data_IF_464338362373
#
_entry.id   IF_464338362373
#
_cell.length_a   1.000
_cell.length_b   1.000
_cell.length_c   1.000
_cell.angle_alpha   90.00
_cell.angle_beta   90.00
_cell.angle_gamma   90.00
#
_symmetry.space_group_name_H-M   'P 1'
#
loop_
_entity.id
_entity.type
_entity.pdbx_description
1 polymer ?
#
# COMPACT_ATOMS: atom_id res chain seq x y z
N UNK A 1 7.82 3.13 -28.58
CA UNK A 1 7.17 3.65 -27.30
C UNK A 1 5.51 2.97 -27.39
N UNK A 2 5.52 2.66 -25.75
CA UNK A 2 4.17 1.99 -25.51
C UNK A 2 2.98 2.87 -25.43
N UNK A 3 1.72 3.07 -26.54
CA UNK A 3 0.83 4.33 -26.61
C UNK A 3 0.13 4.31 -25.50
N UNK A 4 0.64 4.26 -23.99
CA UNK A 4 -0.37 4.23 -23.15
C UNK A 4 0.40 5.01 -22.04
N UNK A 5 -0.14 6.79 -22.03
CA UNK A 5 0.59 7.56 -21.49
C UNK A 5 0.07 7.89 -19.60
N UNK A 6 -1.23 7.23 -19.27
CA UNK A 6 -1.33 7.17 -17.62
C UNK A 6 -1.90 5.43 -17.64
N UNK A 7 -0.73 5.37 -16.69
CA UNK A 7 -0.29 4.16 -16.01
C UNK A 7 -0.94 4.07 -14.33
N UNK A 8 -1.61 2.59 -14.23
CA UNK A 8 -1.53 2.26 -12.98
C UNK A 8 -0.96 0.97 -12.81
N UNK A 9 0.28 1.15 -11.96
CA UNK A 9 1.30 -0.32 -11.38
C UNK A 9 0.38 -0.61 -10.26
N UNK A 10 -0.19 -2.34 -10.27
CA UNK A 10 -0.73 -3.07 -8.64
C UNK A 10 0.10 -4.28 -8.59
N UNK A 11 0.07 -4.12 -7.61
CA UNK A 11 0.65 -5.68 -6.70
C UNK A 11 -0.78 -6.97 -7.28
N UNK A 12 -0.02 -8.04 -7.64
CA UNK A 12 -1.06 -9.13 -8.23
C UNK A 12 -1.64 -9.61 -7.15
N UNK A 13 -2.23 -8.91 -5.86
CA UNK A 13 -2.87 -9.60 -4.72
C UNK A 13 -3.43 -8.20 -3.98
N UNK A 14 -3.49 -7.12 -4.83
CA UNK A 14 -4.38 -6.09 -4.90
C UNK A 14 -5.47 -6.18 -5.03
N UNK A 15 -6.78 -5.57 -3.95
CA UNK A 15 -8.10 -5.83 -4.46
C UNK A 15 -8.70 -4.79 -4.44
N UNK A 16 -9.50 -4.11 -5.06
CA UNK A 16 -10.30 -3.45 -5.48
C UNK A 16 -11.89 -3.68 -5.30
N UNK A 17 -12.76 -2.64 -4.25
CA UNK A 17 -13.82 -2.29 -4.68
C UNK A 17 -14.41 -1.24 -4.29
N UNK A 18 -14.21 -0.85 -5.64
CA UNK A 18 -14.14 0.45 -6.50
C UNK A 18 -13.53 0.24 -7.76
N UNK A 19 -14.03 0.76 -8.83
CA UNK A 19 -13.43 1.17 -10.08
C UNK A 19 -12.07 1.63 -9.89
N UNK A 20 -10.75 1.36 -10.06
CA UNK A 20 -9.79 1.70 -10.67
C UNK A 20 -9.38 3.10 -10.87
N UNK A 21 -10.27 3.25 -12.17
CA UNK A 21 -9.89 4.75 -12.87
C UNK A 21 -10.87 5.73 -11.93
N UNK A 22 -11.05 5.38 -10.77
CA UNK A 22 -11.68 6.90 -9.68
C UNK A 22 -10.25 7.16 -9.06
N UNK A 23 -9.32 6.57 -9.62
CA UNK A 23 -8.12 7.09 -8.89
C UNK A 23 -7.54 8.41 -9.52
N UNK A 24 -7.80 7.99 -10.87
CA UNK A 24 -6.97 8.90 -12.08
C UNK A 24 -7.66 10.22 -12.33
N UNK A 25 -9.35 10.12 -11.76
CA UNK A 25 -9.88 11.55 -11.57
C UNK A 25 -9.42 12.21 -9.97
N UNK A 26 -8.51 11.73 -9.20
CA UNK A 26 -8.10 12.85 -7.91
C UNK A 26 -7.69 13.73 -8.16
N UNK A 27 -8.13 14.93 -7.93
CA UNK A 27 -7.35 16.26 -8.21
C UNK A 27 -5.94 16.39 -7.74
N UNK A 28 -5.35 15.62 -6.99
CA UNK A 28 -4.10 15.26 -6.50
C UNK A 28 -3.80 14.97 -7.97
N UNK A 29 -4.15 13.51 -8.28
CA UNK A 29 -3.21 13.34 -9.28
C UNK A 29 -3.80 14.15 -11.05
N UNK A 30 -4.79 14.52 -11.17
CA UNK A 30 -5.11 15.46 -12.04
C UNK A 30 -3.98 16.68 -11.87
N UNK A 31 -3.20 16.82 -10.77
CA UNK A 31 -2.69 18.11 -10.45
C UNK A 31 -1.33 17.65 -11.09
N UNK A 32 -0.78 16.68 -10.17
CA UNK A 32 0.83 16.35 -9.97
C UNK A 32 0.97 15.31 -11.55
N UNK A 33 0.39 14.74 -12.21
CA UNK A 33 0.25 13.52 -12.79
C UNK A 33 1.06 12.07 -12.02
N UNK A 34 1.42 12.33 -10.67
CA UNK A 34 1.62 11.04 -9.86
C UNK A 34 1.23 11.16 -8.76
N UNK A 35 0.38 10.24 -8.06
CA UNK A 35 -0.23 9.56 -7.26
C UNK A 35 0.16 8.33 -6.66
N UNK A 36 0.01 8.61 -5.12
CA UNK A 36 1.10 7.47 -4.73
C UNK A 36 0.20 7.21 -3.07
N UNK A 37 0.41 6.15 -2.22
CA UNK A 37 -0.28 5.62 -0.98
C UNK A 37 0.89 6.14 -0.15
N UNK A 38 -0.27 6.41 1.60
CA UNK A 38 0.81 6.56 2.38
C UNK A 38 0.70 5.24 3.25
N UNK A 39 1.76 4.47 3.50
CA UNK A 39 1.48 3.26 4.48
C UNK A 39 1.14 3.52 5.68
N UNK A 40 1.20 2.69 6.70
CA UNK A 40 0.56 2.98 8.41
C UNK A 40 1.70 3.95 9.19
N UNK A 41 0.85 4.46 9.98
CA UNK A 41 1.88 5.38 10.79
C UNK A 41 2.27 4.15 11.94
N UNK A 42 3.28 3.63 11.52
CA UNK A 42 4.12 2.51 12.77
C UNK A 42 5.87 2.89 13.14
N UNK A 43 6.49 2.86 14.58
CA UNK A 43 7.21 2.68 14.50
C UNK A 43 7.99 4.20 15.12
N UNK A 44 7.77 5.01 15.17
CA UNK A 44 7.87 6.33 15.25
C UNK A 44 9.36 6.67 15.66
N UNK A 45 10.34 7.08 15.65
CA UNK A 45 11.58 7.44 15.65
C UNK A 45 12.51 6.17 15.41
N UNK A 46 12.17 4.71 15.16
CA UNK A 46 12.66 3.99 14.50
C UNK A 46 13.69 4.06 13.24
N UNK A 47 15.18 3.15 13.10
CA UNK A 47 15.73 3.35 12.21
C UNK A 47 15.88 4.96 11.93
N UNK A 48 16.94 5.19 13.02
CA UNK A 48 17.43 6.72 13.08
C UNK A 48 18.44 7.06 11.72
N UNK A 49 19.43 6.06 11.24
CA UNK A 49 20.14 6.19 10.26
C UNK A 49 19.43 6.03 9.00
N UNK A 50 18.41 5.87 8.77
CA UNK A 50 17.99 5.77 7.65
C UNK A 50 17.11 7.33 7.63
N UNK A 51 16.74 7.94 8.48
CA UNK A 51 16.27 9.54 8.82
C UNK A 51 17.43 10.24 8.41
N UNK A 52 18.43 9.77 8.69
CA UNK A 52 19.69 10.66 8.30
C UNK A 52 20.13 10.60 7.30
N UNK A 53 20.24 9.08 6.47
CA UNK A 53 20.32 9.21 4.85
C UNK A 53 19.63 10.10 4.17
N UNK A 54 18.20 10.40 4.28
CA UNK A 54 16.96 10.80 4.01
C UNK A 54 17.38 12.19 3.90
N UNK A 55 17.55 12.82 5.12
CA UNK A 55 17.99 14.13 5.68
C UNK A 55 19.61 13.89 4.35
N UNK A 56 20.34 13.46 4.73
CA UNK A 56 21.88 14.02 4.12
C UNK A 56 20.89 13.97 2.30
N UNK A 57 20.58 13.29 1.59
CA UNK A 57 19.98 13.32 0.72
C UNK A 57 19.19 14.54 -0.06
N UNK A 58 18.48 14.89 0.42
CA UNK A 58 17.24 15.97 0.84
C UNK A 58 17.41 17.24 1.29
N UNK A 59 18.39 18.16 0.30
CA UNK A 59 18.90 19.27 1.10
C UNK A 59 17.79 20.04 0.83
N UNK A 60 16.72 19.99 -0.36
CA UNK A 60 15.45 21.56 -0.39
C UNK A 60 14.21 20.67 -0.49
N UNK A 61 13.70 20.29 0.63
CA UNK A 61 12.46 19.49 0.58
C UNK A 61 11.40 20.33 -0.01
N UNK A 62 10.44 19.61 -1.00
CA UNK A 62 9.39 20.38 -1.17
C UNK A 62 8.39 20.72 -0.34
N UNK A 63 6.89 21.54 -0.73
CA UNK A 63 5.76 21.83 -0.06
C UNK A 63 4.91 20.64 0.62
N UNK A 64 5.87 19.46 -0.69
CA UNK A 64 4.24 18.18 -0.55
C UNK A 64 5.27 17.83 0.64
N UNK A 65 6.04 17.05 0.80
CA UNK A 65 7.11 16.31 2.03
C UNK A 65 7.09 17.08 3.46
N UNK A 66 7.00 18.31 3.53
CA UNK A 66 6.72 19.08 4.80
C UNK A 66 5.45 18.83 5.22
N UNK A 67 5.15 17.75 4.57
CA UNK A 67 3.26 17.49 5.39
C UNK A 67 3.66 16.09 5.76
N UNK A 68 4.37 15.37 5.58
CA UNK A 68 4.53 13.91 5.85
C UNK A 68 4.99 13.68 7.10
N UNK A 69 4.23 12.64 8.00
CA UNK A 69 4.85 12.35 8.98
C UNK A 69 6.29 11.64 9.37
N UNK A 70 7.09 10.86 8.00
CA UNK A 70 7.79 10.27 7.97
C UNK A 70 9.04 11.64 8.25
N UNK A 71 9.11 12.67 7.59
CA UNK A 71 9.88 13.85 7.53
C UNK A 71 9.60 14.81 9.17
N UNK A 72 8.36 15.02 9.04
CA UNK A 72 8.46 16.16 10.43
C UNK A 72 8.23 15.35 11.70
N UNK A 73 7.99 13.82 12.17
CA UNK A 73 7.76 13.32 12.91
C UNK A 73 8.53 11.96 13.01
N UNK A 74 9.42 11.88 11.84
CA UNK A 74 10.16 10.66 12.12
C UNK A 74 9.35 9.37 12.33
N UNK A 75 8.20 9.14 11.67
CA UNK A 75 7.73 7.67 11.42
C UNK A 75 8.66 7.03 10.62
N UNK A 76 8.57 5.92 10.98
CA UNK A 76 9.73 5.05 9.77
C UNK A 76 9.37 4.48 8.66
N UNK A 77 8.11 4.26 8.03
CA UNK A 77 7.49 4.46 6.77
C UNK A 77 7.02 5.51 6.03
N UNK A 78 6.95 5.69 4.28
CA UNK A 78 6.18 6.89 4.03
C UNK A 78 5.23 6.47 3.12
N UNK A 79 5.46 5.47 2.11
CA UNK A 79 4.65 5.19 1.15
C UNK A 79 4.52 3.51 0.80
N UNK A 80 3.38 3.16 0.58
CA UNK A 80 2.97 1.94 -0.29
C UNK A 80 3.35 1.84 -1.28
N UNK A 81 3.48 0.63 -1.31
CA UNK A 81 4.15 0.14 -2.82
C UNK A 81 3.34 -0.56 -3.47
N UNK A 82 1.93 -0.62 -3.38
CA UNK A 82 1.25 -1.67 -4.17
C UNK A 82 0.43 -0.96 -5.37
N UNK A 83 0.10 0.66 -4.85
CA UNK A 83 -0.88 0.96 -5.89
C UNK A 83 0.08 2.59 -6.31
N UNK A 84 0.70 2.26 -7.74
CA UNK A 84 1.28 3.79 -7.89
C UNK A 84 0.50 4.24 -9.60
N UNK A 85 0.02 5.29 -9.57
CA UNK A 85 -0.39 5.85 -10.72
C UNK A 85 0.56 7.28 -11.35
N UNK A 86 0.35 7.26 -12.58
CA UNK A 86 1.46 7.56 -13.01
C UNK A 86 1.20 8.60 -14.66
N UNK A 87 1.39 9.45 -14.88
CA UNK A 87 1.37 10.25 -16.34
C UNK A 87 2.71 10.43 -16.52
N UNK A 88 3.18 9.03 -17.18
CA UNK A 88 4.38 9.23 -17.89
C UNK A 88 4.38 10.64 -19.51
N UNK A 89 3.11 11.25 -20.18
CA UNK A 89 3.80 11.92 -21.06
C UNK A 89 4.06 13.42 -20.06
N UNK A 90 4.09 13.50 -18.82
CA UNK A 90 4.63 14.98 -18.63
C UNK A 90 5.92 14.44 -17.92
N UNK A 91 7.00 15.51 -18.60
CA UNK A 91 8.23 15.50 -18.71
C UNK A 91 8.86 15.62 -17.30
N UNK A 92 8.43 16.04 -16.47
CA UNK A 92 8.57 15.87 -15.09
C UNK A 92 8.52 14.68 -14.07
N UNK A 93 7.25 14.30 -14.32
CA UNK A 93 7.00 12.92 -13.79
C UNK A 93 7.75 11.79 -14.07
N UNK A 94 8.01 12.02 -16.17
CA UNK A 94 9.13 10.86 -16.37
C UNK A 94 10.24 11.21 -15.55
N UNK A 95 10.92 12.51 -15.10
CA UNK A 95 11.98 12.69 -14.65
C UNK A 95 12.14 11.54 -13.30
N UNK A 96 10.92 12.24 -12.77
CA UNK A 96 11.45 11.23 -11.39
C UNK A 96 10.69 9.40 -11.25
N UNK A 97 10.29 8.94 -12.42
CA UNK A 97 10.03 7.33 -12.79
C UNK A 97 11.50 7.27 -13.18
N UNK A 98 12.45 7.86 -14.06
CA UNK A 98 14.07 7.54 -14.31
C UNK A 98 14.66 7.50 -13.10
N UNK A 99 14.60 8.25 -11.93
CA UNK A 99 14.83 8.62 -10.76
C UNK A 99 15.08 7.52 -9.97
N UNK A 100 13.48 6.89 -9.75
CA UNK A 100 13.05 5.84 -9.21
C UNK A 100 13.59 4.26 -9.77
N UNK A 101 13.83 4.46 -11.03
CA UNK A 101 14.35 3.03 -12.18
C UNK A 101 15.83 3.13 -11.45
N UNK A 102 16.53 4.51 -11.77
CA UNK A 102 17.70 4.13 -11.87
C UNK A 102 18.66 3.45 -10.16
N UNK A 103 17.19 4.14 -8.72
CA UNK A 103 17.73 3.50 -7.49
C UNK A 103 17.17 2.17 -7.37
N UNK A 104 16.65 1.55 -8.65
CA UNK A 104 16.46 0.14 -8.42
C UNK A 104 16.89 -0.75 -9.31
N UNK A 105 18.47 -0.34 -9.76
CA UNK A 105 18.70 -0.87 -10.74
C UNK A 105 19.70 -1.52 -9.90
N UNK A 106 20.27 -2.79 -10.13
CA UNK A 106 21.63 -3.57 -9.16
C UNK A 106 22.31 -3.34 -8.81
N UNK A 107 23.00 -2.49 -9.39
CA UNK A 107 24.30 -1.83 -8.66
C UNK A 107 23.99 -0.65 -7.28
N UNK A 108 23.26 -0.23 -7.67
CA UNK A 108 22.69 1.13 -6.85
C UNK A 108 21.92 0.17 -5.44
N UNK A 109 20.60 -0.62 -5.90
CA UNK A 109 19.87 -1.31 -4.93
C UNK A 109 20.34 -2.31 -4.17
N UNK A 110 21.74 -2.82 -4.32
CA UNK A 110 22.31 -3.80 -3.37
C UNK A 110 23.28 -2.81 -2.82
N UNK A 111 24.41 -1.86 -2.81
CA UNK A 111 24.97 -0.94 -2.74
C UNK A 111 24.10 -0.06 -1.45
N UNK A 112 23.00 0.40 -1.92
CA UNK A 112 22.42 1.52 -0.73
C UNK A 112 20.93 1.73 -0.67
N UNK A 113 20.18 1.27 -1.79
CA UNK A 113 18.79 1.56 -1.78
C UNK A 113 18.07 0.12 -0.62
N UNK A 114 18.42 -0.71 -0.44
CA UNK A 114 17.92 -2.07 -0.17
C UNK A 114 18.61 -2.43 1.18
N UNK A 115 19.27 -1.57 1.27
CA UNK A 115 20.51 -2.11 2.63
C UNK A 115 19.58 -0.60 3.62
N UNK A 116 18.92 0.71 3.18
CA UNK A 116 18.29 1.85 3.57
C UNK A 116 17.32 1.65 3.83
N UNK A 117 16.18 1.67 2.30
CA UNK A 117 14.97 1.16 2.80
C UNK A 117 14.01 0.21 2.97
N UNK A 118 15.30 -1.09 2.98
CA UNK A 118 14.57 -2.32 2.88
C UNK A 118 13.61 -2.70 1.63
N UNK A 119 13.54 -2.29 0.75
CA UNK A 119 12.96 -2.60 -0.80
C UNK A 119 13.30 -1.30 -1.52
N UNK A 120 12.16 -1.99 -2.76
CA UNK A 120 12.09 -0.80 -3.09
C UNK A 120 10.73 0.54 -2.84
N UNK A 121 10.59 0.03 -1.98
CA UNK A 121 9.20 0.85 -1.33
C UNK A 121 9.28 2.28 -1.32
N UNK A 122 10.40 2.52 -0.50
CA UNK A 122 10.60 4.50 -0.67
C UNK A 122 10.99 5.21 -1.48
N UNK A 123 11.37 4.18 -2.44
CA UNK A 123 12.57 4.65 -3.62
C UNK A 123 11.30 5.47 -4.48
N UNK A 124 9.63 5.02 -4.80
CA UNK A 124 8.71 5.76 -4.97
C UNK A 124 8.91 7.13 -4.99
N UNK A 125 8.49 7.40 -3.76
CA UNK A 125 8.23 9.10 -3.19
C UNK A 125 9.77 9.90 -3.33
N UNK A 126 11.09 8.66 -2.97
CA UNK A 126 12.15 9.62 -3.05
C UNK A 126 12.42 9.75 -4.32
N UNK A 127 12.02 9.30 -5.47
CA UNK A 127 12.98 9.56 -6.98
C UNK A 127 12.16 10.60 -7.49
N UNK A 128 10.56 10.70 -6.85
CA UNK A 128 10.23 12.11 -7.09
C UNK A 128 10.95 13.94 -6.98
N UNK A 129 10.76 13.28 -5.29
CA UNK A 129 11.02 14.20 -4.59
C UNK A 129 13.10 14.36 -4.87
N UNK A 130 13.39 13.71 -4.93
CA UNK A 130 15.13 14.20 -5.15
C UNK A 130 15.58 14.94 -6.55
N UNK A 131 14.39 14.42 -7.69
CA UNK A 131 14.25 15.00 -9.17
C UNK A 131 13.56 16.28 -9.24
N UNK A 132 12.81 16.74 -7.89
CA UNK A 132 11.88 17.93 -7.64
C UNK A 132 10.70 17.61 -8.64
N UNK A 133 10.18 16.49 -9.18
CA UNK A 133 9.02 16.39 -10.16
C UNK A 133 8.03 16.38 -9.13
N UNK A 134 6.89 16.67 -9.47
CA UNK A 134 5.43 16.33 -8.42
C UNK A 134 5.46 15.54 -8.12
N UNK A 135 4.71 15.23 -7.20
CA UNK A 135 3.86 13.85 -6.74
C UNK A 135 2.83 14.17 -5.46
N UNK A 136 1.74 13.46 -5.31
CA UNK A 136 0.78 13.61 -4.58
C UNK A 136 0.81 12.26 -3.87
N UNK A 137 0.19 12.49 -2.29
CA UNK A 137 -0.23 11.50 -2.00
C UNK A 137 -1.95 11.22 -1.66
N UNK A 138 -2.39 10.11 -1.28
CA UNK A 138 -3.86 9.64 0.02
C UNK A 138 -3.72 10.90 0.79
N UNK A 139 -5.12 11.71 1.22
CA UNK A 139 -4.87 12.38 2.50
C UNK A 139 -4.96 11.50 3.64
N UNK A 140 -5.51 10.45 3.54
CA UNK A 140 -5.25 9.65 4.63
C UNK A 140 -3.81 8.48 4.79
N UNK A 141 -3.23 8.10 5.59
CA UNK A 141 -2.39 6.99 6.21
C UNK A 141 -3.06 5.79 6.25
N UNK A 142 -2.54 4.87 5.76
CA UNK A 142 -2.56 3.67 5.46
C UNK A 142 -3.97 3.03 6.82
N UNK A 143 -5.50 2.97 5.88
CA UNK A 143 -6.52 2.28 6.80
C UNK A 143 -6.46 1.34 7.14
N UNK A 144 -7.12 0.76 8.34
CA UNK A 144 -7.44 -0.66 8.45
C UNK A 144 -8.59 -0.91 7.76
N UNK A 145 -8.52 -2.28 7.24
CA UNK A 145 -9.78 -3.25 6.38
C UNK A 145 -9.86 -4.66 7.61
N UNK A 146 -10.86 -4.71 8.07
CA UNK A 146 -10.73 -6.40 9.03
C UNK A 146 -12.19 -6.75 9.19
N UNK A 147 -12.27 -7.30 10.55
CA UNK A 147 -13.17 -7.75 11.28
C UNK A 147 -12.79 -6.71 12.73
N UNK A 148 -14.21 -6.45 13.09
CA UNK A 148 -14.67 -5.72 14.51
C UNK A 148 -14.24 -7.04 15.49
N UNK A 149 -13.42 -6.33 16.07
CA UNK A 149 -12.58 -7.42 17.37
C UNK A 149 -14.18 -7.02 18.87
N UNK A 150 -13.49 -5.74 19.35
CA UNK A 150 -14.09 -4.92 20.27
C UNK A 150 -14.06 -3.50 20.22
N UNK A 151 -14.75 -3.22 21.51
CA UNK A 151 -15.28 -1.97 21.99
C UNK A 151 -14.92 -1.77 23.41
N UNK A 152 -13.91 -0.75 23.40
CA UNK A 152 -13.82 -0.44 24.87
C UNK A 152 -13.75 1.22 25.09
N UNK A 153 -14.16 1.42 26.23
CA UNK A 153 -13.96 2.83 26.60
C UNK A 153 -14.34 4.13 25.33
N UNK A 154 -15.48 3.69 24.73
CA UNK A 154 -15.94 4.21 23.42
C UNK A 154 -15.15 4.32 21.83
N UNK A 155 -13.85 4.13 22.02
CA UNK A 155 -12.68 3.27 21.05
C UNK A 155 -13.19 2.09 20.81
N UNK A 156 -13.07 1.71 19.00
CA UNK A 156 -13.42 0.71 18.26
C UNK A 156 -12.22 -0.10 18.01
N UNK A 157 -12.14 -1.34 17.82
CA UNK A 157 -10.84 -2.20 17.55
C UNK A 157 -10.96 -2.81 16.26
N UNK A 158 -10.49 -2.89 15.35
CA UNK A 158 -10.43 -3.65 13.84
C UNK A 158 -9.14 -4.37 13.53
N UNK A 159 -9.11 -5.51 13.03
CA UNK A 159 -8.04 -5.86 12.84
C UNK A 159 -7.95 -6.65 11.82
N UNK A 160 -6.61 -6.92 11.12
CA UNK A 160 -6.63 -7.60 9.88
C UNK A 160 -5.16 -7.82 9.69
N UNK A 161 -5.01 -8.83 8.46
CA UNK A 161 -3.18 -8.78 8.35
C UNK A 161 -3.06 -7.71 7.15
N UNK A 162 -4.05 -6.40 6.57
CA UNK A 162 -4.22 -6.19 5.65
C UNK A 162 -4.40 -4.75 5.73
N UNK A 163 -3.74 -4.11 4.67
CA UNK A 163 -4.21 -2.27 4.90
C UNK A 163 -4.73 -2.16 3.64
N UNK A 164 -5.71 -1.07 3.77
CA UNK A 164 -6.91 -0.39 2.88
C UNK A 164 -6.40 0.73 2.54
N UNK A 165 -6.88 1.59 1.62
CA UNK A 165 -7.20 2.88 1.09
C UNK A 165 -8.50 3.51 1.01
N UNK A 166 -8.27 4.58 1.04
CA UNK A 166 -10.35 5.10 1.04
C UNK A 166 -10.01 5.78 -0.22
N UNK A 167 -11.13 6.92 -0.62
CA UNK A 167 -11.47 7.75 -1.74
C UNK A 167 -11.73 8.90 -0.43
N UNK A 168 -11.44 10.64 -0.77
CA UNK A 168 -12.12 11.76 -0.76
C UNK A 168 -13.85 11.23 0.03
N UNK A 169 -14.32 10.58 0.15
CA UNK A 169 -15.31 10.08 0.59
C UNK A 169 -14.96 9.45 2.42
N UNK A 170 -14.26 9.02 2.44
CA UNK A 170 -13.40 7.91 2.98
C UNK A 170 -13.92 6.53 3.07
N UNK A 171 -14.58 6.12 2.17
CA UNK A 171 -15.08 4.70 1.56
C UNK A 171 -13.89 4.20 0.71
N UNK A 172 -13.78 2.65 1.13
CA UNK A 172 -12.09 2.05 1.07
C UNK A 172 -12.61 1.64 -0.41
N UNK A 173 -11.43 1.79 -1.32
CA UNK A 173 -11.28 1.63 -2.68
C UNK A 173 -10.43 0.82 -2.84
N UNK A 174 -9.61 0.08 -2.55
CA UNK A 174 -8.75 -0.81 -2.66
C UNK A 174 -8.23 -1.59 -1.55
N UNK A 175 -7.70 -2.62 -1.31
CA UNK A 175 -6.65 -3.16 -0.03
C UNK A 175 -6.12 -3.97 -0.23
N UNK A 176 -4.39 -4.56 0.16
CA UNK A 176 -3.26 -5.25 0.10
C UNK A 176 -3.65 -6.54 1.06
N UNK A 177 -3.64 -7.64 -0.40
CA UNK A 177 -3.35 -9.06 0.96
C UNK A 177 -4.14 -10.24 0.17
N UNK A 178 -4.64 -9.97 -0.61
CA UNK A 178 -5.68 -11.04 -1.68
C UNK A 178 -7.42 -11.13 -0.92
N UNK A 179 -7.54 -12.12 -1.40
CA UNK A 179 -9.23 -12.73 -1.00
C UNK A 179 -9.28 -13.41 -0.03
N UNK A 180 -7.40 -14.11 0.70
CA UNK A 180 -7.31 -15.14 1.74
C UNK A 180 -7.09 -14.32 3.28
N UNK A 181 -7.96 -14.79 3.89
CA UNK A 181 -7.56 -13.98 5.47
C UNK A 181 -6.36 -14.25 5.91
N UNK A 182 -5.53 -14.93 6.16
CA UNK A 182 -3.82 -14.64 6.25
C UNK A 182 -3.46 -16.46 5.32
N UNK A 183 -3.27 -15.78 3.96
CA UNK A 183 -2.13 -16.51 3.25
C UNK A 183 -0.93 -16.89 3.63
N UNK A 184 -0.50 -16.71 4.73
CA UNK A 184 0.70 -17.38 5.50
C UNK A 184 0.48 -18.08 6.68
N UNK A 185 -0.73 -18.52 7.28
CA UNK A 185 -1.58 -20.11 7.65
C UNK A 185 -2.24 -20.17 7.60
N UNK A 186 -3.00 -19.68 6.52
CA UNK A 186 -4.02 -20.61 5.88
C UNK A 186 -4.21 -20.18 4.27
N UNK A 187 -3.83 -21.03 3.32
CA UNK A 187 -3.38 -20.52 1.85
C UNK A 187 -4.75 -20.73 1.55
N UNK A 188 -5.85 -21.66 1.79
CA UNK A 188 -7.29 -21.92 1.37
C UNK A 188 -8.28 -21.05 2.62
N UNK A 189 -8.10 -20.18 3.45
CA UNK A 189 -8.50 -19.75 4.64
C UNK A 189 -9.12 -17.95 3.54
N UNK A 190 -10.10 -18.11 2.75
CA UNK A 190 -11.07 -16.49 2.63
C UNK A 190 -11.35 -16.14 3.69
N UNK A 191 -11.27 -14.82 3.53
CA UNK A 191 -11.73 -13.91 4.48
C UNK A 191 -12.55 -12.46 4.38
N UNK A 192 -13.73 -12.50 4.76
CA UNK A 192 -14.38 -11.53 4.15
C UNK A 192 -14.56 -10.16 5.26
N UNK A 193 -13.66 -9.19 4.84
CA UNK A 193 -13.69 -7.96 5.99
C UNK A 193 -14.86 -7.41 6.14
N UNK A 194 -15.47 -6.69 7.25
CA UNK A 194 -16.67 -6.43 7.21
C UNK A 194 -16.63 -4.98 7.67
N UNK A 195 -15.49 -4.60 8.01
CA UNK A 195 -15.29 -2.91 9.04
C UNK A 195 -13.39 -2.54 8.24
N UNK A 196 -14.01 -1.14 7.96
CA UNK A 196 -12.79 -0.10 7.66
C UNK A 196 -12.58 0.91 8.76
N UNK A 197 -11.48 1.19 9.25
CA UNK A 197 -11.26 2.54 9.83
C UNK A 197 -9.99 3.80 9.25
N UNK A 198 -9.96 4.62 9.12
CA UNK A 198 -9.58 5.65 8.89
C UNK A 198 -8.86 6.22 9.86
N UNK A 199 -7.13 7.26 10.62
CA UNK A 199 -7.08 7.98 11.17
C UNK A 199 -6.72 7.34 12.77
N UNK A 200 -7.26 6.29 12.86
CA UNK A 200 -7.29 5.58 14.23
C UNK A 200 -5.08 5.54 14.24
N UNK A 201 -5.41 4.70 16.32
CA UNK A 201 -3.86 4.51 16.41
C UNK A 201 -3.40 2.99 15.93
N UNK A 202 -2.47 2.66 15.16
CA UNK A 202 -2.38 1.59 14.46
C UNK A 202 -1.39 0.84 15.88
N UNK A 203 -1.97 -0.40 15.65
CA UNK A 203 -1.50 -1.80 16.81
C UNK A 203 -0.75 -2.73 16.20
N UNK A 204 0.74 -2.55 16.24
CA UNK A 204 1.31 -3.63 15.35
C UNK A 204 0.93 -4.93 16.03
N UNK A 205 0.81 -6.25 14.89
CA UNK A 205 0.74 -7.33 15.69
C UNK A 205 2.25 -8.24 15.47
N UNK A 206 2.82 -9.13 16.80
CA UNK A 206 4.07 -9.14 17.32
C UNK A 206 4.64 -10.19 15.90
N UNK A 207 3.85 -11.11 14.97
CA UNK A 207 4.46 -11.59 13.96
C UNK A 207 3.56 -11.61 13.09
N UNK A 208 3.78 -12.45 11.89
CA UNK A 208 3.03 -12.58 10.62
C UNK A 208 1.69 -13.53 11.19
N UNK A 209 1.29 -13.88 12.28
CA UNK A 209 0.59 -15.01 12.61
C UNK A 209 -0.69 -14.29 13.35
N UNK A 210 -0.02 -13.30 13.71
CA UNK A 210 -1.32 -12.19 14.43
C UNK A 210 -1.05 -10.81 13.80
N UNK A 211 -2.58 -10.41 14.03
CA UNK A 211 -2.96 -9.27 13.47
C UNK A 211 -2.94 -8.08 13.66
N UNK A 212 -2.83 -6.89 13.04
CA UNK A 212 -2.41 -6.09 13.29
C UNK A 212 -4.08 -4.90 13.58
N UNK A 213 -4.23 -3.71 14.02
CA UNK A 213 -5.10 -3.44 14.97
C UNK A 213 -5.37 -2.03 14.50
N UNK A 214 -6.05 -1.26 14.14
CA UNK A 214 -6.83 0.13 14.46
C UNK A 214 -7.43 0.26 15.47
N UNK A 215 -6.71 1.51 16.42
CA UNK A 215 -8.13 1.53 17.59
C UNK A 215 -8.59 2.89 17.21
N UNK A 216 -9.63 3.30 17.66
CA UNK A 216 -10.33 4.63 17.42
C UNK A 216 -11.92 4.80 17.11
N UNK A 217 -12.10 6.10 17.07
CA UNK A 217 -13.60 5.96 16.86
C UNK A 217 -14.13 6.17 15.50
N UNK A 218 -13.59 5.95 14.26
CA UNK A 218 -13.99 6.27 13.32
C UNK A 218 -14.31 4.91 12.47
N UNK A 219 -14.92 3.63 12.73
CA UNK A 219 -14.95 2.39 12.39
C UNK A 219 -15.99 2.10 12.03
N UNK A 220 -15.96 2.33 10.59
CA UNK A 220 -17.47 2.11 10.30
C UNK A 220 -17.55 0.41 9.10
N UNK A 221 -19.03 -0.26 9.26
CA UNK A 221 -19.31 -1.01 8.51
C UNK A 221 -18.78 -0.60 6.77
N UNK A 222 -18.66 -1.61 6.09
CA UNK A 222 -17.75 -1.87 4.81
C UNK A 222 -19.77 -1.48 4.32
N UNK A 223 -19.90 -0.88 3.11
CA UNK A 223 -21.23 -1.05 2.44
C UNK A 223 -21.68 -1.49 1.65
N UNK A 224 -22.82 -2.75 2.09
CA UNK A 224 -23.56 -3.95 1.25
C UNK A 224 -22.97 -3.95 -0.17
N UNK A 225 -22.87 -3.00 -0.87
CA UNK A 225 -22.21 -2.91 -2.73
C UNK A 225 -20.97 -3.24 -2.31
N UNK A 226 -19.54 -2.94 -1.60
CA UNK A 226 -18.72 -3.45 -1.18
C UNK A 226 -18.37 -5.05 -0.82
N UNK A 227 -19.44 -5.12 0.02
CA UNK A 227 -19.53 -6.50 0.44
C UNK A 227 -19.83 -7.58 -0.44
N UNK A 228 -20.66 -7.48 -1.54
CA UNK A 228 -21.80 -7.80 -2.63
C UNK A 228 -20.21 -8.27 -3.32
N UNK A 229 -19.36 -7.17 -3.82
CA UNK A 229 -18.29 -7.28 -4.46
C UNK A 229 -16.79 -8.35 -4.38
N UNK A 230 -16.84 -8.17 -3.15
CA UNK A 230 -15.88 -9.25 -2.12
C UNK A 230 -16.45 -10.63 -1.92
N UNK A 231 -17.82 -10.61 -1.89
CA UNK A 231 -18.52 -12.08 -1.76
C UNK A 231 -18.72 -12.64 -2.70
N UNK A 232 -18.89 -12.08 -3.99
CA UNK A 232 -18.92 -12.63 -5.45
C UNK A 232 -17.10 -12.49 -5.69
N UNK A 233 -16.32 -12.47 -5.69
CA UNK A 233 -14.92 -12.51 -6.05
C UNK A 233 -14.39 -13.72 -5.23
N UNK A 234 -14.99 -13.43 -3.64
CA UNK A 234 -14.38 -14.93 -3.38
C UNK A 234 -15.30 -16.00 -3.88
N UNK A 235 -16.49 -16.05 -4.24
CA UNK A 235 -17.12 -17.51 -4.72
C UNK A 235 -16.41 -17.63 -5.97
N UNK A 236 -16.48 -16.61 -6.89
CA UNK A 236 -15.60 -16.71 -8.23
C UNK A 236 -13.76 -17.56 -7.76
N UNK A 237 -13.39 -16.82 -7.19
CA UNK A 237 -11.98 -17.63 -6.43
C UNK A 237 -12.15 -18.98 -6.21
N UNK A 238 -13.16 -19.44 -5.50
CA UNK A 238 -13.53 -20.62 -4.86
C UNK A 238 -13.91 -21.80 -6.25
N UNK A 239 -14.01 -21.25 -7.26
CA UNK A 239 -14.41 -21.44 -8.60
C UNK A 239 -13.32 -22.20 -9.33
N UNK A 240 -12.75 -20.59 -9.29
CA UNK A 240 -11.61 -21.17 -10.52
C UNK A 240 -10.56 -21.95 -9.38
N UNK A 241 -10.28 -22.11 -8.53
CA UNK A 241 -9.59 -23.08 -7.36
C UNK A 241 -9.78 -24.41 -7.44
N UNK A 242 -11.07 -24.57 -8.43
CA UNK A 242 -11.60 -25.76 -8.31
C UNK A 242 -11.46 -26.39 -9.44
N UNK A 243 -11.28 -25.60 -10.97
CA UNK A 243 -11.19 -25.60 -12.21
C UNK A 243 -9.77 -25.86 -12.47
N UNK A 244 -9.31 -25.04 -11.83
CA UNK A 244 -7.71 -25.33 -12.52
C UNK A 244 -7.01 -25.91 -11.94
N UNK A 245 -7.13 -26.94 -10.82
CA UNK A 245 -6.88 -27.73 -9.56
C UNK A 245 -5.53 -27.20 -9.24
N UNK A 246 -5.70 -26.19 -8.23
CA UNK A 246 -4.75 -26.05 -7.75
C UNK A 246 -4.54 -26.15 -6.41
N UNK A 247 -4.39 -27.63 -6.44
CA UNK A 247 -4.00 -28.43 -6.01
C UNK A 247 -2.68 -29.23 -5.55
N UNK A 248 -2.25 -28.47 -4.58
CA UNK A 248 -0.62 -28.12 -3.89
C UNK A 248 0.53 -29.14 -4.36
N UNK A 249 0.14 -30.04 -5.02
CA UNK A 249 1.44 -31.16 -6.05
C UNK A 249 1.89 -29.95 -6.92
N UNK A 250 1.35 -29.26 -7.82
CA UNK A 250 2.91 -28.21 -8.57
C UNK A 250 3.22 -26.93 -8.22
N UNK A 251 2.91 -26.57 -7.03
CA UNK A 251 3.66 -24.99 -6.57
C UNK A 251 4.53 -25.47 -5.62
N UNK A 252 5.29 -26.54 -5.03
CA UNK A 252 5.79 -26.76 -4.19
C UNK A 252 7.06 -27.83 -5.53
N UNK A 253 6.95 -28.07 -6.14
CA UNK A 253 8.07 -28.19 -7.09
C UNK A 253 8.97 -27.53 -7.40
N UNK A 254 8.18 -26.30 -8.22
CA UNK A 254 8.89 -25.02 -9.22
C UNK A 254 10.17 -24.17 -8.11
N UNK A 255 10.02 -23.98 -7.29
CA UNK A 255 10.51 -23.39 -6.13
C UNK A 255 11.71 -24.58 -5.36
N UNK A 256 11.73 -25.76 -5.75
CA UNK A 256 12.85 -26.68 -4.97
C UNK A 256 13.67 -26.65 -6.49
N UNK A 257 13.80 -26.26 -7.49
CA UNK A 257 14.87 -26.54 -9.00
C UNK A 257 15.19 -25.52 -8.94
N UNK A 258 15.13 -24.71 -8.26
CA UNK A 258 15.48 -22.59 -8.37
C UNK A 258 16.15 -22.31 -7.08
N UNK A 259 17.11 -23.15 -6.55
CA UNK A 259 18.18 -22.83 -5.35
C UNK A 259 19.77 -23.53 -5.66
#
# INVERSE_FOLDING_TARGET
MSNQSEVILLDADSVFVQLPEKTLIDASYLQTGAFLFHDRLLWQHAYPDRHEWWRSQIREPNATLNKFLVWTEDYAEEGDSVVVLVDKLRLEVLMGLLHVAWQNTYDVREEITYKVAYGDKETRWLGFELSGSPYAFEIHYGAMVGWFRDQDQDTQRICSFVIGHVDLRVGLIWYNGGLLKNKKVDPHGFGLPTHTMVDGTWEKGSNRKEMSCMVGHTGKELPEEQRWILENSIALAKELDREFRFDSSHYIQSTKNKL
#
